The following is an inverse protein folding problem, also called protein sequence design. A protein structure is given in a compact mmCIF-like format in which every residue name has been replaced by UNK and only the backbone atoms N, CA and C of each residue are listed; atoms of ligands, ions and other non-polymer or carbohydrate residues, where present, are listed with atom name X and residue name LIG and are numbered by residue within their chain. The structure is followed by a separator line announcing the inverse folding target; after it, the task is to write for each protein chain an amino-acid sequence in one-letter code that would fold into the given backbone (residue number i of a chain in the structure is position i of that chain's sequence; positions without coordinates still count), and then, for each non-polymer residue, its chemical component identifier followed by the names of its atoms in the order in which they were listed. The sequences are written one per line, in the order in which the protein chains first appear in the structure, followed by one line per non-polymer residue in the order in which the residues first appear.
data_IF_564931576346
#
_entry.id   IF_564931576346
#
_cell.length_a   1.000
_cell.length_b   1.000
_cell.length_c   1.000
_cell.angle_alpha   90.00
_cell.angle_beta   90.00
_cell.angle_gamma   90.00
#
_symmetry.space_group_name_H-M   'P 1'
#
loop_
_entity.id
_entity.type
_entity.pdbx_description
1 polymer ?
#
# COMPACT_ATOMS: atom_id res chain seq x y z
N UNK A 1 -32.09 49.79 -62.65
CA UNK A 1 -31.19 50.66 -64.15
C UNK A 1 -30.79 50.26 -64.81
N UNK A 2 -31.66 49.15 -65.83
CA UNK A 2 -31.29 48.78 -67.03
C UNK A 2 -31.25 49.53 -67.84
N UNK A 3 -29.59 49.27 -68.73
CA UNK A 3 -29.05 49.58 -69.90
C UNK A 3 -30.07 49.80 -70.97
N UNK A 4 -30.81 50.91 -71.62
CA UNK A 4 -31.05 51.13 -72.76
C UNK A 4 -29.95 51.11 -74.20
N UNK A 5 -29.08 50.06 -73.79
CA UNK A 5 -28.96 49.42 -74.77
C UNK A 5 -28.38 48.31 -75.27
N UNK A 6 -29.59 47.38 -75.10
CA UNK A 6 -29.47 46.02 -75.58
C UNK A 6 -29.82 46.05 -76.80
N UNK A 7 -28.75 45.75 -77.91
CA UNK A 7 -28.52 45.59 -79.56
C UNK A 7 -29.90 45.55 -80.02
N UNK A 8 -30.49 44.50 -79.30
CA UNK A 8 -32.11 43.83 -79.98
C UNK A 8 -33.08 45.44 -80.21
N UNK A 9 -33.23 45.98 -78.73
CA UNK A 9 -33.67 47.45 -79.00
C UNK A 9 -33.00 48.05 -80.03
N UNK A 10 -32.13 48.61 -80.16
CA UNK A 10 -31.29 49.38 -81.28
C UNK A 10 -31.53 48.79 -82.89
N UNK A 11 -31.83 47.62 -82.63
CA UNK A 11 -32.37 46.79 -83.91
C UNK A 11 -33.51 47.03 -84.39
N UNK A 12 -34.40 46.87 -83.60
CA UNK A 12 -36.05 47.43 -83.71
C UNK A 12 -36.43 48.93 -83.91
N UNK A 13 -35.25 49.83 -83.10
CA UNK A 13 -35.53 50.91 -83.68
C UNK A 13 -35.10 51.43 -84.90
N UNK A 14 -34.29 50.89 -85.36
CA UNK A 14 -33.77 51.30 -86.30
C UNK A 14 -34.14 49.99 -87.58
N UNK A 15 -35.00 49.04 -87.64
CA UNK A 15 -36.11 48.52 -88.47
C UNK A 15 -36.97 49.36 -88.38
N UNK A 16 -37.70 49.69 -87.30
CA UNK A 16 -38.99 50.61 -87.32
C UNK A 16 -38.85 52.44 -88.14
N UNK A 17 -37.41 52.59 -87.62
CA UNK A 17 -37.18 53.80 -88.42
C UNK A 17 -36.67 53.67 -90.08
N UNK A 18 -36.12 52.88 -90.49
CA UNK A 18 -36.34 51.96 -91.82
C UNK A 18 -37.67 51.85 -92.16
N UNK A 19 -38.87 51.40 -91.59
CA UNK A 19 -40.29 51.56 -91.86
C UNK A 19 -41.25 52.44 -92.37
N UNK A 20 -40.56 53.52 -91.38
CA UNK A 20 -40.94 55.22 -91.35
C UNK A 20 -40.38 55.87 -92.42
N UNK A 21 -39.34 55.67 -92.76
CA UNK A 21 -38.88 56.24 -94.06
C UNK A 21 -38.93 56.08 -95.57
N UNK A 22 -39.81 54.54 -95.49
CA UNK A 22 -40.21 54.13 -96.87
C UNK A 22 -41.41 55.47 -97.70
N UNK A 23 -41.98 56.24 -97.04
CA UNK A 23 -42.78 57.01 -98.09
C UNK A 23 -42.33 58.29 -97.56
N UNK A 24 -42.70 59.64 -98.26
CA UNK A 24 -42.75 60.80 -97.78
C UNK A 24 -44.11 61.63 -97.62
N UNK A 25 -45.08 60.85 -96.34
CA UNK A 25 -46.32 60.95 -96.29
C UNK A 25 -45.93 61.53 -94.90
N UNK A 26 -47.27 62.39 -94.43
CA UNK A 26 -47.58 62.74 -93.19
C UNK A 26 -47.00 62.12 -91.78
N UNK A 27 -47.39 60.59 -92.18
CA UNK A 27 -46.97 59.58 -90.96
C UNK A 27 -45.26 59.77 -90.69
N UNK A 28 -44.34 60.15 -91.35
CA UNK A 28 -43.09 60.05 -91.36
C UNK A 28 -42.74 61.55 -90.68
N UNK A 29 -42.90 62.42 -91.14
CA UNK A 29 -42.88 63.79 -90.35
C UNK A 29 -43.59 63.77 -89.10
N UNK A 30 -44.53 63.24 -88.74
CA UNK A 30 -45.17 63.02 -87.30
C UNK A 30 -44.24 62.08 -86.06
N UNK A 31 -44.07 61.32 -86.84
CA UNK A 31 -42.91 60.09 -86.06
C UNK A 31 -41.93 60.67 -85.55
N UNK A 32 -41.02 61.46 -86.92
CA UNK A 32 -39.82 61.82 -86.83
C UNK A 32 -39.64 62.85 -85.54
N UNK A 33 -41.01 63.56 -85.10
CA UNK A 33 -40.66 64.45 -83.70
C UNK A 33 -40.77 63.36 -82.71
N UNK A 34 -41.02 61.97 -82.85
CA UNK A 34 -41.04 61.14 -81.97
C UNK A 34 -40.00 60.77 -81.38
N UNK A 35 -39.17 60.20 -82.14
CA UNK A 35 -37.90 59.65 -82.18
C UNK A 35 -36.62 60.80 -81.92
N UNK A 36 -37.00 62.03 -81.73
CA UNK A 36 -36.08 63.61 -80.83
C UNK A 36 -35.90 63.15 -79.20
N UNK A 37 -37.29 62.45 -78.85
CA UNK A 37 -37.14 62.09 -77.29
C UNK A 37 -38.31 61.37 -77.19
N UNK A 38 -38.52 60.57 -77.27
CA UNK A 38 -40.03 59.44 -76.84
C UNK A 38 -40.44 59.79 -75.44
N UNK A 39 -39.17 59.10 -74.45
CA UNK A 39 -39.46 59.48 -73.00
C UNK A 39 -40.18 61.03 -72.63
N UNK A 40 -39.83 61.81 -73.12
CA UNK A 40 -40.06 63.77 -73.08
C UNK A 40 -41.55 63.45 -73.79
N UNK A 41 -41.72 62.89 -74.71
CA UNK A 41 -42.85 63.19 -75.83
C UNK A 41 -43.86 62.66 -74.97
N UNK A 42 -43.93 61.62 -74.42
CA UNK A 42 -45.03 60.78 -73.53
C UNK A 42 -45.32 61.16 -72.19
N UNK A 43 -44.13 61.84 -71.27
CA UNK A 43 -44.16 62.32 -70.25
C UNK A 43 -44.72 63.71 -70.39
N UNK A 44 -44.38 64.87 -71.34
CA UNK A 44 -45.54 66.01 -71.39
C UNK A 44 -46.52 66.08 -71.69
N UNK A 45 -47.62 66.20 -71.40
CA UNK A 45 -48.72 66.52 -71.40
C UNK A 45 -48.97 67.29 -72.70
N UNK A 46 -48.50 68.39 -72.91
CA UNK A 46 -48.38 69.23 -74.15
C UNK A 46 -47.65 68.75 -75.14
N UNK A 47 -46.66 67.75 -75.05
CA UNK A 47 -46.23 67.10 -76.44
C UNK A 47 -46.57 66.10 -76.52
N UNK A 48 -47.43 65.19 -75.87
CA UNK A 48 -48.40 64.07 -76.07
C UNK A 48 -49.55 65.12 -77.05
N UNK A 49 -49.91 65.81 -76.98
CA UNK A 49 -51.48 66.57 -76.93
C UNK A 49 -51.17 66.74 -78.55
N UNK A 50 -49.65 67.44 -78.64
CA UNK A 50 -48.99 67.55 -80.01
C UNK A 50 -49.01 66.78 -81.14
N UNK A 51 -48.53 65.40 -80.39
CA UNK A 51 -47.99 64.04 -80.88
C UNK A 51 -49.55 63.61 -81.55
N UNK A 52 -50.88 63.48 -81.10
CA UNK A 52 -51.60 63.42 -81.15
C UNK A 52 -52.61 63.65 -81.96
N UNK A 53 -52.39 65.36 -82.05
CA UNK A 53 -52.44 66.31 -83.44
C UNK A 53 -52.23 65.97 -84.80
N UNK A 54 -50.62 65.65 -85.01
CA UNK A 54 -49.77 65.23 -86.20
C UNK A 54 -50.44 63.84 -86.46
N UNK A 55 -50.57 63.11 -85.72
CA UNK A 55 -51.09 61.55 -86.13
C UNK A 55 -52.34 62.07 -86.38
N UNK A 56 -53.46 62.41 -86.22
CA UNK A 56 -54.88 62.89 -86.22
C UNK A 56 -54.79 63.73 -87.91
N UNK A 57 -53.81 64.62 -87.59
CA UNK A 57 -54.32 65.41 -88.85
C UNK A 57 -53.21 64.75 -90.04
N UNK A 58 -52.66 63.79 -90.11
CA UNK A 58 -52.15 62.89 -90.60
C UNK A 58 -52.96 61.58 -91.22
N UNK A 59 -54.20 60.77 -90.32
CA UNK A 59 -54.66 60.67 -90.18
C UNK A 59 -56.39 60.36 -91.37
N UNK A 60 -56.72 62.16 -90.73
CA UNK A 60 -57.76 62.86 -91.76
C UNK A 60 -57.46 63.41 -93.09
N UNK A 61 -56.24 63.43 -93.50
CA UNK A 61 -55.46 63.55 -94.84
C UNK A 61 -55.77 62.18 -95.87
N UNK A 62 -55.33 61.23 -95.04
CA UNK A 62 -55.63 59.16 -95.41
C UNK A 62 -56.92 59.45 -95.73
N UNK A 63 -57.93 59.69 -95.56
CA UNK A 63 -59.38 59.41 -95.31
C UNK A 63 -59.98 60.29 -95.82
N UNK A 64 -59.19 61.13 -96.50
CA UNK A 64 -59.64 62.77 -97.55
C UNK A 64 -60.21 63.66 -96.97
N UNK A 65 -60.33 63.41 -95.76
CA UNK A 65 -60.52 64.58 -94.58
C UNK A 65 -60.20 66.13 -94.62
N UNK A 66 -60.49 67.87 -94.95
CA UNK A 66 -60.22 68.20 -94.68
C UNK A 66 -58.85 68.51 -93.27
N UNK A 67 -57.60 68.60 -93.34
CA UNK A 67 -56.58 68.43 -92.35
C UNK A 67 -57.02 70.02 -91.60
N UNK A 68 -56.37 69.60 -90.54
CA UNK A 68 -55.90 70.38 -89.31
C UNK A 68 -55.85 71.88 -89.71
N UNK A 69 -56.32 72.89 -88.80
CA UNK A 69 -56.04 73.89 -89.11
C UNK A 69 -54.33 74.54 -88.67
N UNK A 70 -53.59 75.11 -89.02
CA UNK A 70 -52.43 75.78 -88.55
C UNK A 70 -52.23 75.63 -86.65
N UNK A 71 -51.35 75.03 -86.17
CA UNK A 71 -51.21 75.24 -84.64
C UNK A 71 -49.42 75.25 -84.91
N UNK A 72 -49.52 77.19 -83.92
CA UNK A 72 -48.00 77.21 -83.88
C UNK A 72 -47.31 76.44 -82.67
N UNK A 73 -46.49 75.97 -82.38
CA UNK A 73 -45.59 75.13 -81.10
C UNK A 73 -45.51 76.71 -79.90
N UNK A 74 -46.01 77.59 -80.31
CA UNK A 74 -45.77 78.63 -79.19
C UNK A 74 -46.76 79.05 -78.80
N UNK A 75 -48.07 78.11 -78.86
CA UNK A 75 -49.46 79.05 -77.99
C UNK A 75 -49.94 77.27 -77.38
N UNK A 76 -50.71 77.27 -76.62
CA UNK A 76 -51.00 76.06 -75.59
C UNK A 76 -52.12 74.91 -76.90
N UNK A 77 -52.34 74.04 -76.89
CA UNK A 77 -52.69 73.23 -77.89
C UNK A 77 -54.30 73.07 -77.43
N UNK A 78 -54.62 73.72 -76.02
CA UNK A 78 -56.22 73.49 -75.49
C UNK A 78 -56.39 75.11 -76.51
N UNK A 79 -55.82 76.07 -77.04
CA UNK A 79 -56.15 76.98 -78.45
C UNK A 79 -56.35 76.14 -79.24
N UNK A 80 -55.58 75.44 -79.53
CA UNK A 80 -56.11 74.90 -81.29
C UNK A 80 -57.06 74.09 -81.27
N UNK A 81 -57.26 73.36 -80.16
CA UNK A 81 -58.20 71.98 -80.35
C UNK A 81 -59.79 73.05 -80.01
N UNK A 82 -59.60 74.11 -79.65
CA UNK A 82 -60.86 74.63 -79.42
C UNK A 82 -61.13 74.85 -81.36
N UNK A 83 -60.50 75.02 -82.16
CA UNK A 83 -60.76 75.53 -83.77
C UNK A 83 -61.34 74.59 -84.64
N UNK A 84 -61.08 73.12 -84.31
CA UNK A 84 -61.45 71.88 -84.40
C UNK A 84 -63.43 71.91 -84.89
N UNK A 85 -63.25 70.98 -85.66
CA UNK A 85 -64.81 71.02 -85.65
C UNK A 85 -65.35 69.59 -84.86
N UNK A 86 -66.54 69.31 -84.91
CA UNK A 86 -66.75 68.07 -83.40
C UNK A 86 -65.57 66.66 -84.01
N UNK A 87 -66.02 66.21 -85.47
CA UNK A 87 -65.46 64.99 -86.13
C UNK A 87 -64.26 64.88 -85.63
N UNK A 88 -63.74 66.30 -86.64
CA UNK A 88 -62.14 66.47 -85.77
C UNK A 88 -61.83 66.25 -84.35
N UNK A 89 -62.36 66.67 -83.88
CA UNK A 89 -62.44 66.51 -82.28
C UNK A 89 -62.68 65.27 -81.32
N UNK A 90 -63.22 64.56 -81.92
CA UNK A 90 -63.52 63.22 -81.56
C UNK A 90 -62.17 62.24 -82.09
N UNK A 91 -61.94 62.74 -83.49
CA UNK A 91 -60.64 61.51 -84.10
C UNK A 91 -59.42 62.01 -83.13
N UNK A 92 -58.79 63.04 -82.66
CA UNK A 92 -57.82 63.67 -82.20
C UNK A 92 -57.93 63.12 -80.61
N UNK A 93 -59.18 63.09 -79.74
CA UNK A 93 -59.26 62.71 -78.32
C UNK A 93 -58.97 61.50 -78.55
N UNK A 94 -59.81 60.42 -79.47
CA UNK A 94 -59.23 58.81 -79.80
C UNK A 94 -57.56 58.80 -79.54
N UNK A 95 -57.13 59.30 -80.32
CA UNK A 95 -55.20 59.11 -80.43
C UNK A 95 -54.76 59.57 -79.06
N UNK A 96 -54.88 60.87 -78.71
CA UNK A 96 -54.63 60.93 -77.31
C UNK A 96 -54.55 59.74 -75.82
N UNK A 97 -56.04 59.57 -76.07
CA UNK A 97 -56.57 58.41 -74.95
C UNK A 97 -55.80 57.51 -74.84
N UNK A 98 -55.25 56.45 -76.40
CA UNK A 98 -54.50 55.73 -76.34
C UNK A 98 -53.25 55.79 -76.39
N UNK A 99 -52.24 57.52 -76.46
CA UNK A 99 -51.49 57.65 -76.24
C UNK A 99 -50.85 57.61 -74.74
N UNK A 100 -52.25 57.77 -73.73
CA UNK A 100 -52.22 58.26 -72.54
C UNK A 100 -52.14 57.14 -71.80
N UNK A 101 -53.09 55.88 -72.43
CA UNK A 101 -53.48 54.50 -71.67
C UNK A 101 -52.03 53.93 -71.78
N UNK A 102 -51.38 53.91 -72.76
CA UNK A 102 -49.87 53.40 -73.13
C UNK A 102 -48.66 53.99 -72.24
N UNK A 103 -49.02 55.25 -71.43
CA UNK A 103 -47.92 56.00 -71.10
C UNK A 103 -47.93 55.49 -69.18
N UNK A 104 -49.41 55.62 -68.82
CA UNK A 104 -49.82 55.40 -67.71
C UNK A 104 -49.99 54.00 -67.37
N UNK A 105 -49.86 52.61 -68.37
CA UNK A 105 -49.24 51.23 -68.38
C UNK A 105 -47.88 50.97 -68.29
N UNK A 106 -47.16 52.04 -68.82
CA UNK A 106 -45.52 51.78 -68.36
C UNK A 106 -45.35 52.25 -67.18
N UNK A 107 -45.71 53.07 -66.62
CA UNK A 107 -45.77 53.56 -65.47
C UNK A 107 -45.58 52.85 -64.25
N UNK A 108 -46.92 52.25 -64.62
CA UNK A 108 -47.80 51.46 -63.74
C UNK A 108 -46.68 49.99 -63.67
N UNK A 109 -46.33 49.58 -64.44
CA UNK A 109 -45.48 48.44 -65.50
C UNK A 109 -44.25 48.50 -64.74
N UNK A 110 -43.92 49.76 -64.46
CA UNK A 110 -42.05 49.95 -64.22
C UNK A 110 -42.54 50.10 -62.54
N UNK A 111 -43.47 50.69 -61.52
CA UNK A 111 -43.55 51.04 -60.23
C UNK A 111 -44.27 49.73 -59.84
N UNK A 112 -45.08 48.65 -60.53
CA UNK A 112 -45.19 47.20 -59.85
C UNK A 112 -44.25 46.30 -60.04
N UNK A 113 -43.00 46.74 -60.92
CA UNK A 113 -41.45 46.02 -60.88
C UNK A 113 -40.66 46.45 -59.84
N UNK A 114 -40.66 47.63 -59.77
CA UNK A 114 -39.46 48.39 -58.80
C UNK A 114 -40.24 47.65 -57.15
N UNK A 115 -41.76 48.09 -57.05
CA UNK A 115 -42.40 47.61 -55.90
C UNK A 115 -42.08 45.93 -55.54
N UNK A 116 -42.09 44.92 -56.98
CA UNK A 116 -41.85 43.63 -56.59
C UNK A 116 -40.45 43.43 -55.93
N UNK A 117 -39.34 43.95 -56.66
CA UNK A 117 -37.81 44.06 -56.31
C UNK A 117 -37.67 44.22 -54.99
N UNK A 118 -38.26 45.90 -54.49
CA UNK A 118 -38.23 46.02 -53.32
C UNK A 118 -38.71 45.13 -52.04
N UNK A 119 -39.87 44.56 -52.53
CA UNK A 119 -41.00 43.03 -51.33
C UNK A 119 -39.91 41.78 -51.45
N UNK A 120 -39.12 41.52 -52.52
CA UNK A 120 -37.88 40.20 -52.60
C UNK A 120 -37.15 40.80 -51.84
N UNK A 121 -36.72 42.03 -52.17
CA UNK A 121 -35.57 42.53 -51.25
C UNK A 121 -35.46 42.63 -49.61
N UNK A 122 -36.81 42.89 -49.34
CA UNK A 122 -37.74 43.32 -48.04
C UNK A 122 -37.42 41.70 -47.28
N UNK A 123 -38.20 40.88 -48.05
CA UNK A 123 -38.51 39.25 -47.60
C UNK A 123 -37.23 38.43 -47.15
N UNK A 124 -36.31 39.34 -48.26
CA UNK A 124 -34.68 38.32 -48.11
C UNK A 124 -34.05 38.90 -46.51
N UNK A 125 -34.19 40.30 -46.35
CA UNK A 125 -33.71 40.92 -44.96
C UNK A 125 -34.78 40.16 -43.64
N UNK A 126 -36.13 40.15 -44.06
CA UNK A 126 -36.69 39.57 -43.12
C UNK A 126 -36.86 38.11 -42.65
N UNK A 127 -36.11 37.52 -43.93
CA UNK A 127 -35.44 36.04 -43.51
C UNK A 127 -34.10 36.03 -42.58
N UNK A 128 -33.20 36.69 -43.04
CA UNK A 128 -32.33 36.87 -42.11
C UNK A 128 -31.96 37.40 -40.93
N UNK A 129 -32.83 38.14 -40.71
CA UNK A 129 -33.01 38.80 -39.53
C UNK A 129 -34.06 37.48 -38.58
N UNK A 130 -34.63 36.70 -39.07
CA UNK A 130 -35.58 35.69 -38.13
C UNK A 130 -34.47 34.61 -38.39
N UNK A 131 -33.80 34.24 -39.11
CA UNK A 131 -32.70 33.40 -39.32
C UNK A 131 -31.33 33.68 -37.91
N UNK A 132 -31.08 35.37 -37.40
CA UNK A 132 -30.55 35.40 -36.57
C UNK A 132 -30.87 35.52 -35.54
N UNK A 133 -32.49 36.32 -35.19
CA UNK A 133 -33.44 35.53 -33.89
C UNK A 133 -33.34 34.13 -33.83
N UNK A 134 -33.37 33.46 -34.52
CA UNK A 134 -33.45 31.94 -34.08
C UNK A 134 -31.89 31.69 -33.36
N UNK A 135 -30.76 32.07 -33.85
CA UNK A 135 -28.96 31.82 -33.42
C UNK A 135 -29.64 32.69 -32.12
N UNK A 136 -29.88 33.81 -31.62
CA UNK A 136 -30.02 34.55 -30.54
C UNK A 136 -30.63 33.78 -29.46
N UNK A 137 -32.01 33.58 -30.07
CA UNK A 137 -32.85 32.52 -29.26
C UNK A 137 -32.08 31.38 -28.42
N UNK A 138 -31.45 30.88 -29.61
CA UNK A 138 -30.26 29.24 -29.12
C UNK A 138 -29.43 29.77 -28.27
N UNK A 139 -28.72 30.44 -28.34
CA UNK A 139 -27.91 30.96 -27.44
C UNK A 139 -28.11 31.14 -26.19
N UNK A 140 -29.27 32.19 -26.31
CA UNK A 140 -29.89 32.73 -24.48
C UNK A 140 -30.52 31.10 -23.82
N UNK A 141 -30.65 30.14 -24.75
CA UNK A 141 -31.20 28.98 -24.28
C UNK A 141 -29.75 28.21 -23.74
N UNK A 142 -28.97 28.26 -24.10
CA UNK A 142 -27.45 27.92 -23.85
C UNK A 142 -26.86 28.66 -22.52
N UNK A 143 -26.93 29.66 -22.82
CA UNK A 143 -26.30 30.73 -21.78
C UNK A 143 -27.20 30.41 -20.65
N UNK A 144 -28.76 30.68 -20.21
CA UNK A 144 -29.38 29.67 -19.43
C UNK A 144 -29.26 28.75 -18.56
N UNK A 145 -29.01 27.31 -19.46
CA UNK A 145 -28.28 25.76 -18.80
C UNK A 145 -27.08 26.55 -18.32
N UNK A 146 -26.72 26.91 -18.52
CA UNK A 146 -24.64 27.56 -18.06
C UNK A 146 -24.84 28.16 -16.78
N UNK A 147 -26.18 29.12 -16.79
CA UNK A 147 -25.86 29.83 -15.35
C UNK A 147 -26.67 28.95 -14.60
N UNK A 148 -27.93 28.37 -14.58
CA UNK A 148 -28.51 27.05 -14.17
C UNK A 148 -26.82 26.39 -13.11
N UNK A 149 -26.16 25.98 -14.45
CA UNK A 149 -25.57 25.19 -13.72
C UNK A 149 -24.32 25.51 -13.09
N UNK A 150 -24.23 26.94 -12.82
CA UNK A 150 -23.44 27.94 -12.46
C UNK A 150 -24.11 28.06 -10.98
N UNK A 151 -25.55 27.88 -10.56
CA UNK A 151 -26.06 28.06 -9.62
C UNK A 151 -25.73 26.92 -8.67
N UNK A 152 -26.20 25.58 -9.56
CA UNK A 152 -25.53 24.11 -8.88
C UNK A 152 -24.11 24.11 -8.07
N UNK A 153 -23.36 24.90 -9.23
CA UNK A 153 -21.90 24.78 -8.71
C UNK A 153 -21.47 25.67 -7.06
N UNK A 154 -22.48 26.87 -7.23
CA UNK A 154 -22.01 27.97 -6.42
C UNK A 154 -22.90 27.52 -5.33
N UNK A 155 -23.78 26.63 -4.70
CA UNK A 155 -24.67 26.04 -3.96
C UNK A 155 -24.08 24.91 -3.33
N UNK A 156 -23.33 24.25 -4.21
CA UNK A 156 -22.47 23.04 -3.80
C UNK A 156 -21.40 23.33 -2.82
N UNK A 157 -20.42 24.72 -3.88
CA UNK A 157 -19.31 25.60 -2.72
C UNK A 157 -19.68 26.29 -1.57
N UNK A 158 -21.05 26.98 -1.45
CA UNK A 158 -21.46 27.47 -0.19
C UNK A 158 -21.69 26.41 0.95
N UNK A 159 -22.12 24.83 0.62
CA UNK A 159 -22.43 23.97 1.49
C UNK A 159 -20.92 23.56 1.68
N UNK A 160 -20.09 23.18 0.34
CA UNK A 160 -18.37 22.75 1.00
C UNK A 160 -17.60 23.85 2.33
N UNK A 161 -17.69 25.23 1.86
CA UNK A 161 -17.70 26.32 2.50
C UNK A 161 -17.90 26.47 4.07
N UNK A 162 -19.24 25.90 4.27
CA UNK A 162 -19.99 25.75 5.76
C UNK A 162 -19.02 24.51 6.04
N UNK A 163 -19.26 23.24 5.41
CA UNK A 163 -18.70 21.74 5.95
C UNK A 163 -17.39 22.51 6.74
N UNK A 164 -16.08 23.00 5.88
CA UNK A 164 -14.84 23.69 6.02
C UNK A 164 -15.06 24.58 7.09
N UNK A 165 -15.64 25.69 7.47
CA UNK A 165 -15.94 26.25 8.64
C UNK A 165 -16.20 25.54 9.70
N UNK A 166 -16.83 24.44 10.24
CA UNK A 166 -17.48 23.26 10.89
C UNK A 166 -16.05 22.60 11.01
N UNK A 167 -15.04 22.38 10.35
CA UNK A 167 -14.30 21.69 10.82
C UNK A 167 -12.80 22.12 11.62
N UNK A 168 -13.24 23.62 10.50
CA UNK A 168 -12.11 25.04 11.41
C UNK A 168 -12.33 24.77 12.72
N UNK A 169 -13.66 25.06 13.21
CA UNK A 169 -14.17 25.03 14.65
C UNK A 169 -13.54 23.91 15.39
N UNK A 170 -13.81 22.95 15.01
CA UNK A 170 -13.45 21.39 15.99
C UNK A 170 -11.88 21.75 16.27
N UNK A 171 -11.58 21.78 14.73
CA UNK A 171 -9.77 21.80 14.79
C UNK A 171 -9.03 23.39 15.96
N UNK A 172 -9.79 24.00 15.91
CA UNK A 172 -9.75 25.29 16.66
C UNK A 172 -9.93 24.42 18.47
N UNK A 173 -11.05 24.01 18.67
CA UNK A 173 -11.51 23.44 19.80
C UNK A 173 -10.36 22.65 20.28
N UNK A 174 -10.08 21.71 19.29
CA UNK A 174 -9.11 20.95 19.62
C UNK A 174 -7.79 21.39 19.79
N UNK A 175 -7.04 22.08 19.31
CA UNK A 175 -5.95 22.86 19.26
C UNK A 175 -5.78 23.61 21.10
N UNK A 176 -7.01 24.44 21.61
CA UNK A 176 -7.32 24.66 22.63
C UNK A 176 -7.19 23.70 23.77
N UNK A 177 -7.77 22.85 23.91
CA UNK A 177 -7.88 21.32 24.38
C UNK A 177 -6.45 20.83 24.94
N UNK A 178 -6.20 20.43 23.34
CA UNK A 178 -4.15 20.24 23.86
C UNK A 178 -3.29 21.51 24.20
N UNK A 179 -3.52 22.53 23.98
CA UNK A 179 -2.78 23.16 24.91
C UNK A 179 -2.52 23.44 26.29
N UNK A 180 -4.51 23.82 26.95
CA UNK A 180 -4.58 23.23 27.99
C UNK A 180 -4.18 22.21 28.84
N UNK A 181 -4.12 21.10 28.50
CA UNK A 181 -3.55 19.81 28.72
C UNK A 181 -2.29 19.68 29.14
N UNK A 182 -1.45 20.54 27.85
CA UNK A 182 -0.25 20.67 27.62
C UNK A 182 0.55 21.32 28.63
N UNK A 183 -0.22 22.76 29.32
CA UNK A 183 -0.30 23.16 30.09
C UNK A 183 0.06 22.92 31.40
N UNK A 184 -1.09 21.94 31.92
CA UNK A 184 -1.19 21.08 33.18
C UNK A 184 -0.32 19.85 33.46
N UNK A 185 0.30 19.75 31.94
CA UNK A 185 1.13 18.36 31.89
C UNK A 185 2.73 18.94 32.29
N UNK A 186 3.09 20.31 32.20
CA UNK A 186 4.25 20.93 31.93
C UNK A 186 4.21 21.23 33.46
N UNK A 187 3.11 22.00 34.18
CA UNK A 187 3.17 22.11 35.72
C UNK A 187 3.07 20.35 36.21
N UNK A 188 2.77 19.45 36.01
CA UNK A 188 2.73 18.31 36.40
C UNK A 188 4.23 17.70 36.55
N UNK A 189 5.05 18.18 35.12
CA UNK A 189 6.15 17.89 35.37
C UNK A 189 7.38 18.61 35.60
N UNK A 190 6.89 19.64 36.31
CA UNK A 190 7.81 20.10 37.05
C UNK A 190 7.78 19.87 38.52
N UNK A 191 6.46 19.46 38.96
CA UNK A 191 5.91 19.02 40.31
C UNK A 191 7.13 18.03 40.62
N UNK A 192 6.78 16.67 39.61
CA UNK A 192 7.94 15.32 39.40
C UNK A 192 9.21 15.60 39.28
N UNK A 193 10.00 17.05 38.90
CA UNK A 193 11.06 17.58 38.69
C UNK A 193 11.92 17.85 40.42
N UNK A 194 10.65 18.36 40.72
CA UNK A 194 11.06 18.87 42.61
C UNK A 194 11.10 17.63 43.52
N UNK A 195 10.02 16.62 42.94
CA UNK A 195 10.38 15.66 44.11
C UNK A 195 11.51 14.81 43.72
N UNK A 196 11.65 14.81 42.36
CA UNK A 196 13.15 14.30 42.64
C UNK A 196 14.21 14.78 42.63
N UNK A 197 14.05 15.83 42.67
CA UNK A 197 15.21 17.08 43.68
C UNK A 197 15.55 16.47 45.09
N UNK A 198 14.10 16.40 45.62
CA UNK A 198 13.91 16.31 47.16
C UNK A 198 14.33 14.69 47.25
N UNK A 199 14.20 13.79 46.82
CA UNK A 199 14.63 12.48 46.62
C UNK A 199 16.02 12.13 46.82
N UNK A 200 16.47 12.75 45.32
CA UNK A 200 17.95 12.28 45.60
C UNK A 200 18.71 13.14 46.78
N UNK A 201 18.20 14.42 47.44
CA UNK A 201 18.36 14.83 48.40
C UNK A 201 18.27 14.04 49.93
N UNK A 202 17.43 13.49 49.86
CA UNK A 202 17.24 12.52 51.18
C UNK A 202 17.85 11.17 50.60
N UNK A 203 17.81 10.56 49.65
CA UNK A 203 19.04 9.36 49.69
C UNK A 203 20.14 9.82 49.65
N UNK A 204 20.82 11.24 49.56
CA UNK A 204 22.14 11.30 49.87
C UNK A 204 22.59 11.71 51.37
N UNK A 205 21.43 12.18 52.11
CA UNK A 205 21.69 12.44 53.40
C UNK A 205 21.56 11.16 53.90
N UNK A 206 20.67 9.79 53.26
CA UNK A 206 20.72 8.37 54.15
C UNK A 206 21.74 7.94 53.84
N UNK A 207 22.44 7.90 52.55
CA UNK A 207 23.53 7.36 51.89
C UNK A 207 24.99 8.06 52.86
N UNK A 208 25.01 9.15 53.49
CA UNK A 208 25.67 9.78 54.26
C UNK A 208 25.57 9.02 55.93
N UNK A 209 24.59 9.15 56.30
CA UNK A 209 24.14 8.52 57.58
C UNK A 209 24.53 6.76 57.71
N UNK A 210 24.92 6.21 56.69
CA UNK A 210 24.81 4.47 56.50
C UNK A 210 25.99 4.58 56.47
N UNK A 211 26.46 5.53 55.67
CA UNK A 211 28.07 5.43 55.85
C UNK A 211 29.03 5.81 56.96
N UNK A 212 28.29 6.96 57.59
CA UNK A 212 28.64 7.25 59.50
C UNK A 212 28.08 6.10 60.01
N UNK A 213 27.75 5.32 60.06
CA UNK A 213 26.93 4.52 60.81
C UNK A 213 27.79 3.45 60.30
N UNK A 214 28.30 2.81 59.06
CA UNK A 214 29.32 1.48 58.41
C UNK A 214 30.32 1.76 59.53
N UNK A 215 30.89 3.54 59.14
CA UNK A 215 32.42 3.31 59.67
C UNK A 215 32.38 3.23 61.29
N UNK A 216 31.10 3.13 62.06
CA UNK A 216 31.24 3.17 63.56
C UNK A 216 31.46 1.81 63.65
N UNK A 217 30.49 1.30 62.94
CA UNK A 217 30.51 -0.22 63.19
C UNK A 217 31.87 -0.94 62.96
N UNK A 218 32.33 -0.29 62.11
CA UNK A 218 34.04 -0.60 61.51
C UNK A 218 34.64 -0.44 63.10
N UNK A 219 34.52 0.54 63.41
CA UNK A 219 35.31 1.10 64.65
C UNK A 219 35.04 0.16 65.99
N UNK A 220 33.66 0.02 66.31
CA UNK A 220 33.12 -0.92 67.19
C UNK A 220 34.10 -2.35 67.08
N UNK A 221 33.29 -2.77 65.51
CA UNK A 221 34.48 -4.02 65.19
C UNK A 221 35.89 -4.63 65.50
N UNK A 222 36.60 -3.29 65.09
CA UNK A 222 37.85 -3.38 64.95
C UNK A 222 38.18 -3.04 66.96
N UNK A 223 37.72 -1.73 67.68
CA UNK A 223 37.64 -2.50 69.00
C UNK A 223 37.41 -3.65 69.90
N UNK A 224 36.74 -4.56 69.30
CA UNK A 224 35.92 -6.26 69.81
C UNK A 224 37.26 -6.80 69.22
N UNK A 225 37.81 -6.29 67.90
CA UNK A 225 38.87 -7.77 67.80
C UNK A 225 39.85 -7.38 68.46
N UNK A 226 40.24 -6.26 68.83
CA UNK A 226 41.56 -6.04 69.71
C UNK A 226 41.50 -6.57 70.85
N UNK A 227 40.12 -6.45 71.53
CA UNK A 227 39.80 -6.96 72.74
C UNK A 227 39.94 -8.35 73.10
N UNK A 228 38.89 -8.99 71.84
CA UNK A 228 39.41 -10.64 71.85
C UNK A 228 40.57 -10.75 71.63
N UNK A 229 41.76 -10.37 70.14
CA UNK A 229 42.33 -10.60 70.18
C UNK A 229 43.67 -10.95 71.12
N UNK A 230 43.47 -10.04 71.73
CA UNK A 230 44.16 -9.87 73.00
C UNK A 230 44.05 -10.63 74.18
N UNK A 231 42.52 -11.07 74.36
CA UNK A 231 41.99 -12.31 75.20
C UNK A 231 43.02 -13.13 74.30
N UNK A 232 42.62 -13.50 73.34
CA UNK A 232 42.83 -14.82 72.28
C UNK A 232 44.05 -15.38 72.90
N UNK A 233 45.06 -14.37 72.38
CA UNK A 233 46.77 -14.69 72.34
C UNK A 233 47.25 -14.89 73.74
N UNK A 234 46.69 -14.65 74.92
CA UNK A 234 46.97 -14.59 76.30
C UNK A 234 46.36 -16.48 76.41
N UNK A 235 45.36 -16.69 75.83
CA UNK A 235 44.76 -18.15 76.03
C UNK A 235 45.47 -18.89 74.81
N UNK A 236 45.78 -18.61 73.88
CA UNK A 236 46.87 -18.97 73.34
C UNK A 236 47.96 -19.49 73.78
N UNK A 237 48.87 -18.39 74.40
CA UNK A 237 50.36 -18.78 74.75
C UNK A 237 50.20 -19.55 75.86
N UNK A 238 48.79 -19.82 76.82
CA UNK A 238 48.65 -20.53 77.81
C UNK A 238 48.29 -22.30 77.21
N UNK A 239 47.85 -22.32 76.15
CA UNK A 239 47.53 -23.46 75.55
C UNK A 239 48.78 -23.91 74.81
N UNK A 240 49.39 -23.12 74.26
CA UNK A 240 50.78 -23.90 73.03
C UNK A 240 52.11 -24.34 73.62
N UNK A 241 51.79 -23.94 75.13
CA UNK A 241 53.14 -24.63 76.32
C UNK A 241 52.43 -26.10 76.71
N UNK A 242 51.34 -26.31 76.05
CA UNK A 242 51.13 -27.89 76.56
C UNK A 242 50.36 -28.49 75.37
N UNK A 243 50.38 -28.23 74.27
CA UNK A 243 50.02 -28.64 72.88
C UNK A 243 50.94 -28.96 71.86
N UNK A 244 52.70 -28.72 72.52
CA UNK A 244 53.61 -29.47 71.33
C UNK A 244 54.45 -30.93 72.00
N UNK A 245 53.59 -31.89 72.39
CA UNK A 245 53.12 -33.44 72.46
C UNK A 245 52.07 -33.53 71.65
N UNK A 246 51.93 -34.09 70.53
CA UNK A 246 51.15 -35.26 70.10
C UNK A 246 51.63 -35.49 68.45
N UNK A 247 51.62 -36.91 68.36
CA UNK A 247 52.48 -37.28 67.51
C UNK A 247 51.62 -37.46 66.10
N UNK A 248 52.93 -37.68 64.54
CA UNK A 248 52.11 -37.56 63.18
C UNK A 248 51.77 -39.16 63.09
N UNK A 249 51.36 -40.23 63.86
CA UNK A 249 51.25 -41.51 63.70
C UNK A 249 49.11 -41.76 63.41
N UNK A 250 48.13 -40.47 63.56
CA UNK A 250 46.92 -41.16 62.83
C UNK A 250 46.66 -40.53 61.71
N UNK A 251 47.48 -40.02 60.69
CA UNK A 251 47.65 -39.38 59.48
C UNK A 251 47.47 -40.62 58.42
N UNK A 252 48.07 -41.91 58.86
CA UNK A 252 49.02 -42.67 58.26
C UNK A 252 48.38 -44.30 57.92
N UNK A 253 47.28 -44.52 59.05
CA UNK A 253 46.45 -45.39 59.64
C UNK A 253 45.05 -45.07 58.84
N UNK A 254 44.84 -43.99 58.99
CA UNK A 254 43.42 -43.55 57.93
C UNK A 254 43.69 -43.96 56.31
N UNK A 255 44.68 -43.68 55.74
CA UNK A 255 44.99 -44.03 54.45
C UNK A 255 45.28 -45.44 53.74
N UNK A 256 45.29 -46.55 54.63
CA UNK A 256 45.89 -47.84 54.19
C UNK A 256 44.26 -48.52 54.32
N UNK A 257 43.74 -48.34 55.29
CA UNK A 257 42.38 -48.88 55.34
C UNK A 257 41.42 -48.55 54.29
N UNK A 258 41.24 -47.15 54.11
CA UNK A 258 41.15 -46.66 52.55
C UNK A 258 40.71 -47.84 51.90
N UNK A 259 42.07 -47.81 50.92
CA UNK A 259 42.52 -48.97 49.77
C UNK A 259 42.19 -49.87 50.20
N UNK A 260 42.60 -51.13 51.44
CA UNK A 260 42.13 -52.20 51.56
C UNK A 260 40.35 -52.24 51.68
N UNK A 261 39.26 -51.39 51.88
CA UNK A 261 38.10 -51.63 51.74
C UNK A 261 37.99 -51.52 50.49
N UNK A 262 38.41 -50.76 49.59
CA UNK A 262 38.00 -50.35 47.87
C UNK A 262 38.51 -52.06 47.25
N UNK A 263 39.30 -52.23 47.44
CA UNK A 263 39.98 -53.54 46.92
C UNK A 263 38.82 -55.10 47.24
N UNK A 264 38.21 -54.91 48.38
CA UNK A 264 37.49 -55.70 48.49
C UNK A 264 36.14 -56.35 48.12
N UNK A 265 35.69 -54.57 48.04
CA UNK A 265 34.69 -54.34 47.51
C UNK A 265 34.31 -54.59 46.04
N UNK A 266 36.20 -54.16 45.26
CA UNK A 266 35.92 -54.50 43.74
C UNK A 266 35.93 -55.89 43.48
N UNK A 267 36.80 -56.76 44.26
CA UNK A 267 36.97 -58.18 43.71
C UNK A 267 35.58 -58.91 44.53
N UNK A 268 34.47 -58.56 45.20
CA UNK A 268 33.19 -59.44 45.66
C UNK A 268 32.48 -59.47 44.70
N UNK A 269 32.48 -57.82 43.38
CA UNK A 269 31.46 -57.75 43.09
C UNK A 269 30.83 -58.63 41.99
N UNK A 270 31.24 -59.86 41.42
CA UNK A 270 30.60 -61.36 40.95
C UNK A 270 29.22 -61.47 41.57
N UNK A 271 28.28 -61.86 40.59
CA UNK A 271 26.52 -62.26 41.46
C UNK A 271 26.54 -63.72 42.53
N UNK A 272 27.78 -64.52 42.38
CA UNK A 272 27.74 -65.65 42.99
C UNK A 272 27.72 -65.46 44.41
N UNK A 273 28.67 -64.76 44.65
CA UNK A 273 29.30 -64.61 46.05
C UNK A 273 28.64 -63.16 47.63
N UNK A 274 26.97 -63.18 46.85
CA UNK A 274 26.28 -62.88 47.82
C UNK A 274 25.71 -62.39 49.18
N UNK A 275 25.86 -64.00 49.64
CA UNK A 275 25.27 -64.11 50.98
C UNK A 275 26.53 -63.88 51.69
N UNK A 276 27.67 -63.81 51.42
CA UNK A 276 29.25 -63.94 51.94
C UNK A 276 29.68 -62.53 52.51
N UNK A 277 29.19 -61.23 51.76
CA UNK A 277 29.65 -59.86 52.05
C UNK A 277 29.65 -59.56 53.16
N UNK A 278 28.43 -59.54 53.74
CA UNK A 278 28.50 -59.05 55.52
C UNK A 278 29.11 -59.40 55.95
N UNK A 279 29.56 -60.56 56.36
CA UNK A 279 30.41 -61.82 57.04
C UNK A 279 31.62 -61.14 56.72
N UNK A 280 32.11 -60.98 56.11
CA UNK A 280 33.63 -60.57 55.67
C UNK A 280 33.96 -58.76 56.18
N UNK A 281 33.12 -58.17 55.46
CA UNK A 281 32.99 -56.70 55.64
C UNK A 281 32.64 -56.90 57.39
N UNK A 282 31.78 -57.18 58.22
CA UNK A 282 31.66 -57.45 59.98
C UNK A 282 33.20 -57.72 60.36
N UNK A 283 34.02 -58.58 59.71
CA UNK A 283 34.62 -59.14 60.32
C UNK A 283 36.28 -58.52 60.44
N UNK A 284 36.24 -57.54 59.09
CA UNK A 284 37.07 -56.32 58.83
C UNK A 284 36.39 -55.04 59.69
N UNK A 285 35.80 -54.85 59.83
CA UNK A 285 35.43 -54.22 60.84
C UNK A 285 35.87 -54.46 62.18
N UNK A 286 35.91 -56.07 62.75
CA UNK A 286 35.81 -56.15 63.97
C UNK A 286 37.47 -55.77 64.38
N UNK A 287 38.39 -56.41 62.94
CA UNK A 287 39.48 -56.22 63.08
C UNK A 287 40.20 -54.92 63.29
N UNK A 288 39.39 -54.08 62.26
CA UNK A 288 40.02 -52.49 62.28
C UNK A 288 39.53 -51.84 64.04
N UNK A 289 38.41 -52.18 64.77
CA UNK A 289 37.98 -51.73 65.94
C UNK A 289 39.13 -52.71 66.81
N UNK A 290 39.21 -53.78 66.65
CA UNK A 290 40.68 -54.51 67.56
C UNK A 290 41.76 -53.42 67.61
N UNK A 291 42.24 -53.20 66.46
CA UNK A 291 43.78 -52.90 66.18
C UNK A 291 43.73 -51.48 66.86
N UNK A 292 42.36 -50.93 66.53
CA UNK A 292 42.26 -49.41 67.02
C UNK A 292 42.10 -49.16 68.65
N UNK A 293 41.68 -50.37 69.07
CA UNK A 293 41.87 -50.79 70.57
C UNK A 293 42.87 -50.87 70.99
N UNK A 294 43.62 -51.95 70.12
CA UNK A 294 45.12 -52.00 70.86
C UNK A 294 46.22 -50.79 70.72
N UNK A 295 46.05 -49.76 69.48
CA UNK A 295 46.60 -48.88 69.73
C UNK A 295 46.51 -47.89 70.73
N UNK A 296 45.00 -47.88 71.03
CA UNK A 296 44.61 -46.96 72.27
C UNK A 296 44.92 -47.15 73.60
N UNK A 297 45.05 -48.80 73.88
CA UNK A 297 45.10 -49.07 75.25
C UNK A 297 47.19 -49.40 75.02
N UNK A 298 48.12 -49.41 74.15
CA UNK A 298 49.79 -49.35 74.07
C UNK A 298 50.19 -48.18 74.35
N UNK A 299 49.32 -47.53 75.11
CA UNK A 299 50.30 -45.89 75.11
C UNK A 299 51.08 -45.93 76.43
N UNK A 300 51.15 -47.07 77.43
CA UNK A 300 52.15 -46.44 78.46
C UNK A 300 53.04 -47.88 78.46
N UNK A 301 54.33 -47.80 78.21
CA UNK A 301 55.92 -48.22 78.62
C UNK A 301 56.21 -49.71 78.89
N UNK A 302 57.09 -49.48 77.80
CA UNK A 302 58.74 -50.40 77.23
C UNK A 302 58.47 -52.27 77.48
N UNK A 303 58.16 -53.11 76.69
CA UNK A 303 58.87 -54.06 76.10
C UNK A 303 57.45 -54.91 76.02
N UNK A 304 56.36 -55.14 74.74
CA UNK A 304 55.79 -55.83 74.59
C UNK A 304 55.12 -56.05 72.93
N UNK A 305 56.26 -55.78 72.33
CA UNK A 305 56.04 -55.51 70.70
C UNK A 305 56.41 -57.58 70.38
N UNK A 306 56.56 -58.16 71.23
CA UNK A 306 56.67 -59.41 70.74
C UNK A 306 55.53 -60.12 71.61
N UNK A 307 54.50 -59.87 72.32
CA UNK A 307 52.98 -59.69 72.85
C UNK A 307 52.49 -59.52 72.17
N UNK A 308 52.41 -58.46 71.40
CA UNK A 308 51.02 -57.56 70.16
C UNK A 308 51.34 -58.84 69.08
N UNK A 309 52.71 -58.88 68.30
CA UNK A 309 52.64 -59.59 67.60
C UNK A 309 52.52 -61.47 67.86
N UNK A 310 52.05 -61.65 69.12
CA UNK A 310 52.18 -63.03 68.97
C UNK A 310 50.50 -62.94 69.27
N UNK A 311 49.79 -61.84 70.06
CA UNK A 311 48.71 -61.79 70.01
C UNK A 311 47.53 -61.89 68.81
N UNK A 312 48.39 -61.02 67.64
CA UNK A 312 47.72 -61.18 66.42
C UNK A 312 48.22 -62.65 66.25
N UNK A 313 49.40 -63.41 65.66
CA UNK A 313 49.31 -64.16 65.52
C UNK A 313 48.43 -65.28 65.90
N UNK A 314 48.50 -65.42 67.11
CA UNK A 314 47.61 -66.33 67.72
C UNK A 314 46.19 -65.93 67.27
N UNK A 315 45.63 -64.80 66.87
CA UNK A 315 44.37 -64.27 66.78
C UNK A 315 44.35 -64.64 65.50
N UNK A 316 45.27 -64.77 64.41
CA UNK A 316 45.20 -64.75 62.98
C UNK A 316 45.08 -66.34 62.60
N UNK A 317 45.90 -66.81 63.32
CA UNK A 317 45.30 -68.97 63.62
C UNK A 317 44.28 -68.93 64.38
N UNK A 318 43.41 -68.54 65.18
CA UNK A 318 42.36 -68.97 65.63
C UNK A 318 41.50 -68.56 64.94
N UNK A 319 41.37 -67.58 63.89
CA UNK A 319 40.16 -67.15 62.89
C UNK A 319 40.80 -68.35 61.79
N UNK A 320 41.75 -68.16 61.25
CA UNK A 320 42.05 -68.92 60.19
C UNK A 320 41.78 -70.76 60.54
N UNK A 321 42.28 -70.86 61.18
CA UNK A 321 42.45 -72.51 61.78
C UNK A 321 40.77 -72.92 61.54
N UNK A 322 39.60 -72.18 62.28
CA UNK A 322 38.20 -72.42 61.95
C UNK A 322 37.81 -72.59 60.57
N UNK A 323 38.42 -71.41 59.85
CA UNK A 323 38.02 -71.40 58.63
C UNK A 323 38.84 -72.30 57.66
N UNK A 324 39.53 -72.72 58.16
CA UNK A 324 40.49 -73.92 57.35
C UNK A 324 39.69 -75.36 57.63
N UNK A 325 39.35 -75.28 58.49
CA UNK A 325 39.08 -76.42 59.04
C UNK A 325 37.12 -76.48 58.44
N UNK A 326 36.57 -75.56 58.45
CA UNK A 326 35.41 -75.59 57.48
C UNK A 326 35.55 -75.66 56.18
N UNK A 327 36.24 -74.98 55.38
CA UNK A 327 36.90 -75.43 54.56
C UNK A 327 37.04 -77.03 53.90
N UNK A 328 38.03 -77.83 55.26
CA UNK A 328 38.32 -79.47 55.24
C UNK A 328 36.48 -79.85 54.93
N UNK A 329 35.95 -79.23 56.04
CA UNK A 329 34.23 -79.83 56.37
C UNK A 329 34.00 -79.79 55.22
N UNK A 330 33.85 -78.71 54.72
CA UNK A 330 32.95 -78.54 53.07
C UNK A 330 33.80 -79.72 52.17
N UNK A 331 35.34 -79.70 51.99
CA UNK A 331 36.18 -80.80 51.32
C UNK A 331 35.68 -82.13 51.51
N UNK A 332 35.71 -82.42 52.81
CA UNK A 332 35.35 -83.77 53.08
C UNK A 332 34.02 -84.18 52.85
N UNK A 333 32.57 -83.01 53.41
CA UNK A 333 31.68 -83.53 53.04
C UNK A 333 31.11 -83.73 50.82
N UNK A 334 31.92 -83.05 49.76
CA UNK A 334 32.66 -82.92 48.95
C UNK A 334 33.19 -84.14 48.70
N UNK A 335 33.55 -85.55 49.66
CA UNK A 335 34.12 -86.36 49.42
C UNK A 335 33.24 -87.21 49.61
N UNK A 336 32.66 -87.18 50.76
CA UNK A 336 31.39 -87.97 51.20
C UNK A 336 30.64 -87.89 49.55
N UNK A 337 29.76 -86.78 49.71
CA UNK A 337 28.94 -86.92 48.57
C UNK A 337 29.28 -87.11 47.07
N UNK A 338 30.59 -86.77 46.64
CA UNK A 338 31.64 -86.84 45.68
C UNK A 338 31.53 -88.79 45.48
N UNK A 339 31.84 -89.57 46.51
CA UNK A 339 31.79 -90.87 46.26
C UNK A 339 30.68 -91.82 45.93
N UNK A 340 29.54 -91.30 45.87
CA UNK A 340 28.28 -91.87 44.96
C UNK A 340 28.54 -91.22 43.29
N UNK A 341 28.95 -90.72 43.34
CA UNK A 341 29.15 -89.34 42.09
C UNK A 341 30.32 -90.76 41.11
N UNK A 342 31.86 -90.40 41.79
CA UNK A 342 32.43 -91.56 41.90
C UNK A 342 32.44 -92.94 41.55
N UNK A 343 31.70 -93.28 42.08
CA UNK A 343 31.56 -94.63 42.30
C UNK A 343 30.41 -94.87 40.26
N UNK A 344 29.28 -94.04 40.99
CA UNK A 344 28.50 -93.78 39.56
C UNK A 344 29.39 -93.97 38.34
N UNK A 345 30.49 -92.93 37.95
CA UNK A 345 31.45 -92.61 37.15
C UNK A 345 32.02 -93.66 36.72
N UNK A 346 32.90 -94.27 37.67
CA UNK A 346 33.36 -95.85 37.87
C UNK A 346 32.95 -96.51 37.56
N UNK A 347 31.26 -97.06 37.47
CA UNK A 347 30.43 -97.90 36.75
C UNK A 347 30.46 -97.53 35.56
N UNK A 348 29.56 -96.46 35.44
CA UNK A 348 29.73 -95.69 33.93
C UNK A 348 31.10 -95.82 32.90
N UNK A 349 32.40 -95.62 33.83
CA UNK A 349 33.57 -95.63 33.10
C UNK A 349 33.87 -97.83 33.08
N UNK A 350 33.54 -98.26 33.70
CA UNK A 350 33.49 -99.71 33.36
C UNK A 350 33.15 -99.91 32.08
N UNK A 351 31.63 -99.93 32.51
CA UNK A 351 30.46 -100.02 31.49
C UNK A 351 30.92 -99.58 30.19
N UNK A 352 31.71 -98.58 30.71
CA UNK A 352 31.80 -97.74 28.81
C UNK A 352 33.73 -98.42 28.52
N UNK A 353 34.48 -98.97 29.30
CA UNK A 353 35.95 -99.48 29.48
C UNK A 353 35.54 -101.36 29.30
N UNK A 354 34.47 -101.53 29.52
CA UNK A 354 34.16 -103.20 29.20
C UNK A 354 33.52 -102.60 27.27
N UNK A 355 33.08 -101.53 27.03
CA UNK A 355 32.67 -101.34 25.52
C UNK A 355 33.92 -100.81 24.91
N UNK A 356 34.22 -100.25 25.46
CA UNK A 356 35.95 -99.44 24.82
C UNK A 356 37.18 -100.37 25.22
N UNK A 357 37.47 -101.56 25.65
CA UNK A 357 38.04 -102.77 25.47
C UNK A 357 38.20 -103.09 23.86
N UNK A 358 37.04 -102.79 23.50
CA UNK A 358 37.15 -103.10 22.14
C UNK A 358 38.08 -101.84 20.97
N UNK A 359 37.87 -100.86 21.33
CA UNK A 359 38.34 -99.68 20.25
C UNK A 359 38.33 -98.73 20.62
N UNK A 360 40.21 -98.29 21.12
CA UNK A 360 40.78 -96.62 20.85
C UNK A 360 41.98 -96.85 20.88
N UNK A 361 43.11 -96.43 19.94
CA UNK A 361 44.46 -96.43 19.69
C UNK A 361 44.27 -94.67 19.01
N UNK A 362 45.15 -94.06 19.61
CA UNK A 362 45.44 -92.77 18.95
C UNK A 362 45.11 -91.24 19.11
N UNK A 363 45.75 -90.68 19.91
CA UNK A 363 46.41 -89.43 19.28
C UNK A 363 45.18 -88.07 19.03
N UNK A 364 45.48 -87.17 19.05
CA UNK A 364 46.73 -85.73 19.35
C UNK A 364 46.10 -84.25 19.27
N UNK A 365 46.97 -83.35 19.46
CA UNK A 365 46.43 -82.11 18.91
C UNK A 365 44.99 -81.09 17.92
N UNK A 366 44.88 -80.34 17.93
CA UNK A 366 45.90 -78.80 18.11
C UNK A 366 44.96 -77.78 17.77
N UNK A 367 44.83 -76.51 18.11
CA UNK A 367 44.52 -75.23 17.71
C UNK A 367 43.19 -74.83 17.07
N UNK A 368 42.78 -73.49 16.89
CA UNK A 368 42.52 -72.48 15.83
C UNK A 368 42.03 -71.30 15.88
N UNK A 369 42.43 -70.10 15.49
CA UNK A 369 41.56 -68.83 15.38
C UNK A 369 40.45 -69.00 14.48
N UNK A 370 39.74 -67.35 14.78
CA UNK A 370 38.51 -67.19 14.08
C UNK A 370 38.10 -65.61 14.07
N UNK A 371 38.78 -64.84 13.61
CA UNK A 371 37.77 -63.95 11.93
C UNK A 371 37.00 -63.10 13.02
N UNK A 372 36.60 -61.66 13.27
CA UNK A 372 36.66 -60.78 11.57
C UNK A 372 35.25 -60.59 10.96
N UNK A 373 34.63 -59.29 11.25
CA UNK A 373 33.60 -58.85 10.07
C UNK A 373 32.21 -59.10 10.88
N UNK A 374 31.15 -57.68 10.75
CA UNK A 374 31.07 -57.08 9.11
C UNK A 374 30.18 -56.18 9.95
N UNK A 375 30.02 -54.81 9.29
CA UNK A 375 29.35 -53.65 8.05
C UNK A 375 28.06 -53.34 8.95
N UNK A 376 28.18 -52.04 8.89
CA UNK A 376 27.62 -50.69 8.41
C UNK A 376 25.86 -50.95 7.40
N UNK A 377 25.50 -49.78 7.48
CA UNK A 377 24.12 -48.87 6.69
C UNK A 377 22.88 -49.31 7.34
N UNK A 378 21.68 -48.57 7.10
CA UNK A 378 21.26 -47.44 6.23
C UNK A 378 20.87 -46.54 6.85
N UNK A 379 20.01 -45.56 6.31
CA UNK A 379 19.48 -44.38 6.22
C UNK A 379 17.87 -44.82 6.49
N UNK A 380 17.19 -43.46 7.10
CA UNK A 380 16.07 -43.03 6.72
C UNK A 380 15.69 -41.94 7.60
#
# INVERSE_FOLDING_TARGET
MESSNSKNGMMLVGKAKRKAAWSNSCWQSAYQNLFAGCAEILAVEERRSRLAWNLSDCFQKDIGRQQFPYCDVKYPMLNCLKKLDEDAHRIYLEFYLELQSDAFKRQTERLVNELKISAEYAEDKLENIENQAERVLHTSDHIHESLSSIDDQTQQLAQTSNNVEEHVNLALDCSQSVYENTLERADSQMELQNGQIDMNVKMDEGMTMLNESANKLCEEMNKLKQASMFHAIDKLFKYLHNAIFLDPCVVKTFLVYSILIFVMYMLTSTKQAHKMRPILNILLCVTFLNELMLLQYANDIEQQSWIISSVELVFMILVSCPLILYAIYIYRGYKTSNHPMLQSLIEKVNGMQGDKKLYNDDDDDSDVDLCSWSDSDDSY
#
